data_IF_213983050652
#
_entry.id   IF_213983050652
#
_cell.length_a   1.000
_cell.length_b   1.000
_cell.length_c   1.000
_cell.angle_alpha   90.00
_cell.angle_beta   90.00
_cell.angle_gamma   90.00
#
_symmetry.space_group_name_H-M   'P 1'
#
loop_
_entity.id
_entity.type
_entity.pdbx_description
1 polymer ?
#
# COMPACT_ATOMS: atom_id res chain seq x y z
N UNK A 1 -5.51 -16.90 25.17
CA UNK A 1 -6.71 -16.56 25.07
C UNK A 1 -7.75 -17.50 24.04
N UNK A 2 -8.89 -18.10 24.80
CA UNK A 2 -9.82 -19.37 23.86
C UNK A 2 -10.28 -18.30 23.36
N UNK A 3 -10.55 -18.04 22.22
CA UNK A 3 -11.20 -17.23 21.15
C UNK A 3 -12.26 -18.13 21.15
N UNK A 4 -13.88 -17.39 21.12
CA UNK A 4 -14.89 -18.24 20.99
C UNK A 4 -14.97 -18.74 19.82
N UNK A 5 -15.62 -19.78 19.70
CA UNK A 5 -15.72 -21.30 18.68
C UNK A 5 -16.36 -20.59 17.52
N UNK A 6 -17.23 -19.68 18.07
CA UNK A 6 -17.70 -19.05 16.74
C UNK A 6 -16.93 -17.98 15.58
N UNK A 7 -16.30 -17.48 16.38
CA UNK A 7 -15.01 -16.07 15.87
C UNK A 7 -14.00 -17.10 15.23
N UNK A 8 -13.37 -18.03 15.73
CA UNK A 8 -12.84 -19.44 14.65
C UNK A 8 -13.15 -19.51 13.47
N UNK A 9 -14.46 -20.11 13.52
CA UNK A 9 -15.10 -20.93 12.16
C UNK A 9 -14.92 -19.61 11.06
N UNK A 10 -15.30 -18.08 11.80
CA UNK A 10 -15.58 -16.91 10.77
C UNK A 10 -14.04 -16.66 10.36
N UNK A 11 -12.87 -16.77 10.83
CA UNK A 11 -11.47 -16.41 10.50
C UNK A 11 -11.23 -17.44 9.90
N UNK A 12 -10.86 -18.84 10.31
CA UNK A 12 -10.31 -20.19 9.71
C UNK A 12 -10.95 -20.82 8.99
N UNK A 13 -12.51 -20.68 8.98
CA UNK A 13 -12.77 -22.10 8.45
C UNK A 13 -12.78 -23.49 8.93
N UNK A 14 -13.20 -24.49 7.79
CA UNK A 14 -12.13 -25.76 8.57
C UNK A 14 -11.32 -26.24 8.25
N UNK A 15 -10.31 -25.24 7.63
CA UNK A 15 -9.59 -25.28 7.13
C UNK A 15 -7.98 -25.75 8.24
N UNK A 16 -7.24 -27.26 7.45
CA UNK A 16 -6.40 -27.60 8.60
C UNK A 16 -5.35 -26.59 8.38
N UNK A 17 -4.48 -26.14 9.37
CA UNK A 17 -3.60 -25.31 9.69
C UNK A 17 -2.02 -26.08 9.48
N UNK A 18 -1.66 -25.70 8.15
CA UNK A 18 -0.41 -26.38 7.53
C UNK A 18 0.76 -25.36 8.12
N UNK A 19 2.05 -26.38 8.55
CA UNK A 19 2.75 -25.65 9.35
C UNK A 19 3.66 -25.14 8.32
N UNK A 20 4.12 -23.75 8.18
CA UNK A 20 5.26 -23.14 7.07
C UNK A 20 6.70 -24.12 6.49
N UNK A 21 7.13 -24.77 7.50
CA UNK A 21 7.62 -26.16 7.10
C UNK A 21 9.37 -25.26 6.79
N UNK A 22 9.52 -23.17 6.79
CA UNK A 22 10.72 -22.38 6.77
C UNK A 22 10.00 -21.51 7.36
N UNK A 23 11.00 -20.82 7.93
CA UNK A 23 11.23 -19.36 8.13
C UNK A 23 11.33 -18.50 7.12
N UNK A 24 10.37 -17.38 7.23
CA UNK A 24 10.12 -16.06 6.60
C UNK A 24 10.87 -15.38 6.38
N UNK A 25 12.04 -14.93 6.62
CA UNK A 25 13.28 -14.05 6.83
C UNK A 25 13.89 -15.12 5.70
N UNK A 26 14.23 -15.96 6.63
CA UNK A 26 14.96 -16.93 5.61
C UNK A 26 15.00 -17.15 4.15
N UNK A 27 13.76 -17.66 4.26
CA UNK A 27 12.92 -17.61 2.87
C UNK A 27 13.01 -16.59 2.10
N UNK A 28 12.88 -14.86 2.36
CA UNK A 28 13.15 -14.09 1.80
C UNK A 28 14.64 -13.89 1.30
N UNK A 29 15.35 -14.16 2.33
CA UNK A 29 16.73 -13.96 2.13
C UNK A 29 17.38 -14.95 0.54
N UNK A 30 16.91 -16.23 0.92
CA UNK A 30 16.94 -17.35 -0.16
C UNK A 30 16.58 -16.52 -1.44
N UNK A 31 15.22 -16.10 -1.64
CA UNK A 31 14.85 -15.30 -3.02
C UNK A 31 15.81 -14.40 -3.78
N UNK A 32 16.15 -13.91 -2.41
CA UNK A 32 17.15 -12.96 -2.73
C UNK A 32 18.80 -13.05 -3.91
N UNK A 33 19.31 -14.57 -3.27
CA UNK A 33 20.35 -15.15 -3.36
C UNK A 33 20.32 -15.92 -5.15
N UNK A 34 18.40 -16.34 -5.13
CA UNK A 34 17.73 -17.08 -6.66
C UNK A 34 18.01 -16.18 -7.93
N UNK A 35 17.75 -14.76 -7.01
CA UNK A 35 17.81 -13.83 -8.57
C UNK A 35 18.98 -13.39 -8.59
N UNK A 36 19.91 -13.42 -7.62
CA UNK A 36 21.65 -12.72 -7.40
C UNK A 36 22.01 -14.14 -8.58
N UNK A 37 21.75 -15.58 -7.99
CA UNK A 37 22.42 -16.65 -9.09
C UNK A 37 21.74 -17.09 -10.32
N UNK A 38 20.99 -16.54 -10.62
CA UNK A 38 19.89 -16.86 -11.25
C UNK A 38 19.56 -18.03 -11.41
N UNK A 39 19.20 -18.74 -10.12
CA UNK A 39 18.36 -19.79 -9.76
C UNK A 39 17.09 -20.27 -9.91
N UNK A 40 16.54 -19.50 -10.45
CA UNK A 40 14.80 -19.50 -11.13
C UNK A 40 14.69 -20.53 -12.34
N UNK A 41 13.35 -20.51 -12.18
CA UNK A 41 13.02 -20.99 -13.86
C UNK A 41 13.63 -20.41 -14.69
N UNK A 42 13.74 -21.04 -16.33
CA UNK A 42 14.82 -20.34 -17.03
C UNK A 42 14.27 -19.25 -17.97
N UNK A 43 12.84 -19.27 -18.15
CA UNK A 43 11.98 -17.95 -18.13
C UNK A 43 11.59 -16.64 -17.58
N UNK A 44 12.38 -16.80 -16.34
CA UNK A 44 11.96 -16.01 -15.26
C UNK A 44 13.35 -15.07 -14.76
N UNK A 45 14.23 -15.55 -15.28
CA UNK A 45 15.78 -15.38 -15.31
C UNK A 45 16.24 -14.16 -15.40
N UNK A 46 15.82 -12.90 -14.60
CA UNK A 46 15.93 -11.61 -14.97
C UNK A 46 17.29 -10.87 -15.54
N UNK A 47 17.34 -10.30 -16.77
CA UNK A 47 19.07 -9.71 -17.01
C UNK A 47 18.86 -7.83 -17.23
N UNK A 48 19.87 -7.60 -17.09
CA UNK A 48 20.05 -5.93 -16.50
C UNK A 48 18.83 -5.57 -15.86
N UNK A 49 18.47 -4.72 -16.50
CA UNK A 49 17.41 -3.90 -15.86
C UNK A 49 16.54 -4.16 -15.04
N UNK A 50 16.05 -5.21 -15.00
CA UNK A 50 15.01 -6.40 -14.66
C UNK A 50 15.22 -6.95 -13.36
N UNK A 51 16.41 -6.93 -13.26
CA UNK A 51 17.23 -7.64 -12.44
C UNK A 51 17.80 -7.25 -11.09
N UNK A 52 18.07 -5.39 -11.37
CA UNK A 52 18.39 -4.90 -10.70
C UNK A 52 17.26 -4.02 -9.86
N UNK A 53 16.13 -3.70 -10.61
CA UNK A 53 14.81 -3.67 -10.07
C UNK A 53 14.10 -4.72 -9.30
N UNK A 54 14.53 -6.08 -9.29
CA UNK A 54 14.13 -7.30 -8.86
C UNK A 54 14.57 -7.12 -7.44
N UNK A 55 15.83 -6.77 -7.30
CA UNK A 55 16.75 -6.75 -6.23
C UNK A 55 16.30 -5.43 -4.96
N UNK A 56 16.17 -4.98 -6.07
CA UNK A 56 15.50 -3.35 -5.02
C UNK A 56 14.55 -3.75 -4.57
N UNK A 57 13.55 -4.11 -5.31
CA UNK A 57 12.24 -4.04 -4.74
C UNK A 57 12.24 -5.86 -3.86
N UNK A 58 13.00 -6.69 -3.39
CA UNK A 58 12.99 -7.42 -2.57
C UNK A 58 13.72 -7.37 -1.50
N UNK A 59 15.00 -6.43 -1.60
CA UNK A 59 16.23 -6.02 -0.60
C UNK A 59 14.77 -5.42 0.47
N UNK A 60 13.51 -3.84 -0.07
CA UNK A 60 13.39 -2.92 0.22
C UNK A 60 12.63 -3.68 1.31
N UNK A 61 11.89 -4.66 1.10
CA UNK A 61 11.04 -5.62 1.70
C UNK A 61 11.62 -5.71 3.29
N UNK A 62 12.59 -6.05 3.88
CA UNK A 62 13.47 -6.11 4.85
C UNK A 62 13.05 -4.61 5.42
N UNK A 63 13.04 -3.36 4.89
CA UNK A 63 12.76 -2.07 6.18
C UNK A 63 11.30 -2.31 6.20
N UNK A 64 10.56 -2.56 5.59
CA UNK A 64 8.88 -2.34 5.77
C UNK A 64 8.49 -3.45 6.84
N UNK A 65 7.71 -3.36 8.31
CA UNK A 65 6.37 -4.07 9.03
C UNK A 65 6.34 -5.05 8.38
N UNK A 66 5.67 -5.44 7.20
CA UNK A 66 4.89 -6.28 6.66
C UNK A 66 5.50 -7.63 6.71
N UNK A 67 7.16 -7.67 6.91
CA UNK A 67 7.67 -8.97 6.62
C UNK A 67 8.07 -9.33 7.66
N UNK A 68 8.20 -8.29 8.64
CA UNK A 68 8.47 -8.63 10.17
C UNK A 68 6.65 -9.57 10.61
N UNK A 69 5.76 -8.79 10.38
CA UNK A 69 4.09 -9.32 10.64
C UNK A 69 4.11 -10.51 10.12
N UNK A 70 4.54 -10.59 8.81
CA UNK A 70 4.46 -12.23 7.76
C UNK A 70 5.57 -13.43 8.80
N UNK A 71 6.65 -12.76 9.62
CA UNK A 71 7.44 -13.82 10.02
C UNK A 71 6.82 -13.85 11.44
N UNK A 72 5.98 -13.10 11.89
CA UNK A 72 5.55 -13.16 13.52
C UNK A 72 4.12 -14.17 13.61
N UNK A 73 3.34 -13.93 12.05
CA UNK A 73 2.60 -14.65 12.27
C UNK A 73 2.67 -16.36 11.69
N UNK A 74 3.75 -16.31 10.54
CA UNK A 74 4.01 -17.55 10.25
C UNK A 74 4.89 -18.43 10.91
N UNK A 75 5.29 -17.85 11.96
CA UNK A 75 5.53 -19.00 12.98
C UNK A 75 4.48 -19.82 13.82
N UNK A 76 3.37 -19.59 13.34
CA UNK A 76 2.49 -20.36 13.59
C UNK A 76 1.74 -21.12 12.02
N UNK A 77 2.05 -21.29 11.46
CA UNK A 77 1.56 -21.98 10.16
C UNK A 77 1.22 -20.88 9.52
N UNK A 78 0.74 -21.31 7.79
CA UNK A 78 0.47 -20.62 6.38
C UNK A 78 -0.97 -19.57 6.57
N UNK A 79 -1.79 -20.45 7.50
CA UNK A 79 -3.11 -19.71 7.83
C UNK A 79 -3.06 -18.56 8.53
N UNK A 80 -2.31 -18.47 9.86
CA UNK A 80 -2.21 -17.42 10.64
C UNK A 80 -0.88 -16.19 9.58
N UNK A 81 -0.15 -16.58 8.78
CA UNK A 81 0.52 -16.17 8.00
C UNK A 81 -0.41 -14.79 7.01
N UNK A 82 -1.25 -15.36 6.88
CA UNK A 82 -2.30 -14.71 5.72
C UNK A 82 -3.59 -13.85 6.41
N UNK A 83 -3.64 -14.33 7.60
CA UNK A 83 -4.39 -13.59 8.66
C UNK A 83 -3.92 -12.17 8.95
N UNK A 84 -2.14 -12.63 9.36
CA UNK A 84 -2.08 -11.40 10.13
C UNK A 84 -1.25 -10.17 8.83
N UNK A 85 -0.92 -10.51 7.40
CA UNK A 85 -1.19 -9.87 6.57
C UNK A 85 -2.55 -8.72 6.61
N UNK A 86 -3.41 -9.97 6.65
CA UNK A 86 -4.78 -9.03 6.42
C UNK A 86 -5.25 -8.20 7.67
N UNK A 87 -4.66 -7.76 9.28
CA UNK A 87 -4.44 -6.88 9.88
C UNK A 87 -3.36 -5.75 9.77
N UNK A 88 -2.91 -6.32 9.50
CA UNK A 88 -1.59 -5.27 8.79
C UNK A 88 -2.20 -4.35 8.29
N UNK A 89 -2.88 -4.68 6.61
CA UNK A 89 -3.60 -3.93 5.66
C UNK A 89 -4.27 -3.58 6.61
N UNK A 90 -5.59 -3.15 7.32
CA UNK A 90 -6.41 -3.23 8.02
C UNK A 90 -5.98 -2.18 8.82
N UNK A 91 -4.74 -2.88 9.46
CA UNK A 91 -4.39 -1.49 10.99
C UNK A 91 -4.08 -0.24 10.09
N UNK A 92 -3.58 -0.39 8.68
CA UNK A 92 -2.89 1.03 8.02
C UNK A 92 -3.99 1.66 7.99
N UNK A 93 -5.27 0.90 7.35
CA UNK A 93 -5.96 2.12 7.03
C UNK A 93 -6.58 2.39 8.35
N UNK A 94 -7.04 2.13 9.31
CA UNK A 94 -7.61 2.66 10.52
C UNK A 94 -6.30 3.53 10.97
N UNK A 95 -5.37 3.10 11.07
CA UNK A 95 -4.58 4.37 11.20
C UNK A 95 -4.50 5.64 10.29
N UNK A 96 -4.61 5.31 9.51
CA UNK A 96 -4.88 6.96 8.53
C UNK A 96 -6.04 7.33 8.52
N UNK A 97 -6.77 7.10 9.14
CA UNK A 97 -8.29 7.49 9.41
C UNK A 97 -8.64 8.10 10.62
N UNK A 98 -7.86 7.50 11.96
CA UNK A 98 -7.13 7.93 13.20
C UNK A 98 -6.70 9.16 12.75
N UNK A 99 -5.67 9.72 12.44
CA UNK A 99 -4.87 10.94 11.84
C UNK A 99 -5.69 11.93 11.53
N UNK A 100 -6.00 11.46 9.90
CA UNK A 100 -7.30 12.66 9.68
C UNK A 100 -8.44 12.59 10.60
N UNK A 101 -8.85 11.96 11.75
CA UNK A 101 -9.84 12.77 12.19
C UNK A 101 -9.35 12.73 13.77
N UNK A 102 -7.80 12.72 14.03
CA UNK A 102 -7.52 13.58 15.08
C UNK A 102 -7.18 14.89 14.92
N UNK A 103 -7.31 15.40 13.35
CA UNK A 103 -6.30 16.40 12.64
C UNK A 103 -6.76 17.71 13.23
N UNK A 104 -7.74 18.13 14.32
CA UNK A 104 -7.66 18.92 14.78
C UNK A 104 -6.27 19.93 15.59
N UNK A 105 -5.55 19.22 16.02
CA UNK A 105 -4.84 19.29 17.46
C UNK A 105 -3.00 19.15 17.01
N UNK A 106 -3.66 19.07 15.52
CA UNK A 106 -1.80 18.85 14.72
C UNK A 106 -1.59 20.74 14.27
N UNK A 107 -1.49 21.20 14.93
CA UNK A 107 -1.14 23.05 15.12
C UNK A 107 -0.17 22.92 15.73
N UNK A 108 0.60 22.00 16.43
CA UNK A 108 1.88 22.36 17.09
C UNK A 108 2.95 21.55 16.48
N UNK A 109 4.09 22.55 16.19
CA UNK A 109 5.60 22.57 15.50
C UNK A 109 5.83 21.59 15.52
N UNK A 110 6.06 20.80 16.33
CA UNK A 110 6.67 19.27 16.89
C UNK A 110 6.05 17.76 15.87
N UNK A 111 4.81 18.08 15.84
CA UNK A 111 3.82 16.84 15.58
C UNK A 111 4.24 16.53 13.61
N UNK A 112 4.24 18.07 13.58
CA UNK A 112 4.05 17.60 12.27
C UNK A 112 4.92 16.84 11.16
N UNK A 113 6.47 16.20 12.24
CA UNK A 113 7.60 15.48 11.29
C UNK A 113 7.02 14.09 11.65
N UNK A 114 6.05 13.85 12.90
CA UNK A 114 6.10 12.26 12.80
C UNK A 114 5.12 11.57 12.08
N UNK A 115 3.82 11.88 12.02
CA UNK A 115 2.74 11.63 10.94
C UNK A 115 2.97 11.47 9.78
N UNK A 116 3.56 12.87 9.06
CA UNK A 116 4.14 12.90 7.97
C UNK A 116 5.51 12.10 7.38
N UNK A 117 6.16 12.09 8.55
CA UNK A 117 7.21 10.61 8.00
C UNK A 117 6.92 9.24 7.96
N UNK A 118 5.62 8.80 8.59
CA UNK A 118 4.44 8.01 9.01
C UNK A 118 3.71 7.76 7.34
N UNK A 119 3.02 8.78 7.02
CA UNK A 119 2.61 8.37 6.20
C UNK A 119 3.15 8.29 4.14
N UNK A 120 4.59 8.66 4.45
CA UNK A 120 5.41 8.71 3.50
C UNK A 120 5.95 7.40 3.43
N UNK A 121 6.38 6.60 4.62
CA UNK A 121 6.70 5.44 5.20
C UNK A 121 5.62 4.66 4.50
N UNK A 122 4.39 4.59 4.94
CA UNK A 122 3.38 3.43 4.54
C UNK A 122 2.94 4.04 3.08
N UNK A 123 3.00 5.05 2.24
CA UNK A 123 3.12 5.00 0.85
C UNK A 123 3.90 4.10 0.37
N UNK A 124 5.18 4.26 0.67
CA UNK A 124 6.64 3.60 -0.10
C UNK A 124 6.17 2.15 0.46
N UNK A 125 6.29 1.55 1.68
CA UNK A 125 5.48 0.75 1.81
C UNK A 125 4.94 0.02 0.73
N UNK A 126 3.77 0.58 0.67
CA UNK A 126 2.41 -0.25 -0.26
C UNK A 126 3.05 0.31 -1.95
N UNK A 127 3.34 0.78 -2.14
CA UNK A 127 4.30 1.05 -3.86
C UNK A 127 5.18 0.19 -3.73
N UNK A 128 6.15 -0.21 -2.49
CA UNK A 128 7.14 -1.48 -2.93
C UNK A 128 6.66 -2.70 -2.45
N UNK A 129 5.72 -3.17 -2.23
CA UNK A 129 5.06 -3.96 -1.65
C UNK A 129 4.48 -4.63 -3.32
N UNK A 130 3.12 -3.46 -3.64
CA UNK A 130 2.54 -3.89 -5.29
C UNK A 130 3.96 -4.18 -6.09
N UNK A 131 3.86 -3.45 -6.22
CA UNK A 131 5.85 -3.65 -7.09
C UNK A 131 6.72 -4.83 -7.31
N UNK A 132 6.34 -5.35 -5.64
CA UNK A 132 6.92 -7.02 -5.57
C UNK A 132 6.11 -7.74 -6.31
N UNK A 133 4.85 -7.70 -5.78
CA UNK A 133 3.98 -8.29 -6.82
C UNK A 133 3.97 -8.92 -8.62
N UNK A 134 4.31 -7.75 -9.06
CA UNK A 134 4.24 -7.58 -10.45
C UNK A 134 5.68 -7.95 -10.71
N UNK A 135 6.59 -7.48 -10.24
CA UNK A 135 7.92 -7.69 -11.05
C UNK A 135 8.47 -8.71 -10.50
N UNK A 136 8.10 -9.63 -9.38
CA UNK A 136 8.33 -10.80 -8.99
C UNK A 136 7.33 -11.78 -8.71
N UNK A 137 6.86 -11.69 -9.51
CA UNK A 137 5.18 -12.97 -9.75
C UNK A 137 6.01 -14.61 -9.45
N UNK A 138 6.71 -14.47 -10.29
CA UNK A 138 7.68 -15.79 -10.34
C UNK A 138 8.13 -16.17 -8.97
N UNK A 139 8.51 -15.81 -8.07
CA UNK A 139 9.39 -15.56 -7.29
C UNK A 139 8.57 -15.70 -5.48
N UNK A 140 7.14 -15.37 -6.28
CA UNK A 140 5.75 -15.39 -4.87
C UNK A 140 5.18 -16.75 -5.22
N UNK A 141 4.63 -17.44 -4.28
CA UNK A 141 3.91 -18.26 -4.12
C UNK A 141 2.22 -17.79 -4.59
N UNK A 142 1.89 -18.52 -5.58
CA UNK A 142 0.17 -18.00 -5.91
C UNK A 142 -0.46 -17.63 -4.49
N UNK A 143 -1.39 -16.56 -4.65
CA UNK A 143 -2.45 -15.93 -3.17
C UNK A 143 -3.78 -17.17 -3.04
N UNK A 144 -3.64 -17.61 -2.21
CA UNK A 144 -4.19 -18.52 -1.76
C UNK A 144 -5.99 -18.99 -2.02
N UNK A 145 -6.52 -16.93 -2.22
CA UNK A 145 -7.65 -16.72 -3.02
C UNK A 145 -7.39 -15.40 -3.99
N UNK A 146 -8.29 -15.73 -4.83
CA UNK A 146 -8.47 -13.97 -5.45
C UNK A 146 -9.71 -13.19 -4.92
N UNK A 147 -10.54 -13.42 -4.76
CA UNK A 147 -11.39 -12.96 -3.81
C UNK A 147 -10.80 -11.68 -2.76
N UNK A 148 -9.95 -12.27 -1.96
CA UNK A 148 -9.34 -11.97 -0.90
C UNK A 148 -8.18 -11.23 -1.37
N UNK A 149 -7.49 -11.32 -2.41
CA UNK A 149 -6.57 -10.80 -2.88
C UNK A 149 -7.09 -8.98 -3.02
N UNK A 150 -8.22 -9.27 -4.25
CA UNK A 150 -8.85 -7.59 -4.29
C UNK A 150 -9.54 -7.26 -3.45
N UNK A 151 -10.10 -8.08 -2.29
CA UNK A 151 -10.39 -6.62 -1.34
C UNK A 151 -9.47 -6.22 -0.70
N UNK A 152 -8.26 -6.48 -0.41
CA UNK A 152 -6.78 -6.13 -0.18
C UNK A 152 -6.44 -5.20 -0.64
N UNK A 153 -6.28 -5.32 -1.83
CA UNK A 153 -5.46 -4.27 -2.97
C UNK A 153 -6.97 -3.16 -2.88
N UNK A 154 -7.97 -3.45 -2.98
CA UNK A 154 -8.72 -2.13 -2.62
C UNK A 154 -8.83 -1.67 -1.37
N UNK A 155 -8.57 -2.25 -0.47
CA UNK A 155 -8.59 -1.43 1.02
C UNK A 155 -6.83 -0.92 0.72
N UNK A 156 -5.77 -1.54 0.01
CA UNK A 156 -4.74 -0.47 0.12
C UNK A 156 -4.97 0.28 -0.94
N UNK A 157 -5.59 1.10 -1.33
CA UNK A 157 -5.74 1.75 -2.85
C UNK A 157 -7.18 2.81 -1.87
N UNK A 158 -7.64 2.68 -1.08
CA UNK A 158 -8.18 3.45 -0.13
C UNK A 158 -7.06 4.18 1.06
N UNK A 159 -6.35 3.57 1.58
CA UNK A 159 -5.38 3.80 2.47
C UNK A 159 -4.73 4.43 1.72
N UNK A 160 -3.83 4.49 0.61
CA UNK A 160 -3.21 4.98 -0.36
C UNK A 160 -3.73 6.83 -0.29
N UNK A 161 -4.97 6.54 -1.06
CA UNK A 161 -5.79 7.87 -0.94
C UNK A 161 -5.58 8.96 0.34
N UNK A 162 -5.96 8.04 1.37
CA UNK A 162 -5.75 8.58 2.88
C UNK A 162 -4.28 9.53 3.24
N UNK A 163 -3.40 8.69 2.96
CA UNK A 163 -1.89 8.67 3.43
C UNK A 163 -1.54 9.95 2.33
N UNK A 164 -1.96 10.14 1.28
CA UNK A 164 -1.91 11.29 0.32
C UNK A 164 -2.62 12.12 1.23
N UNK A 165 -3.83 12.30 1.42
CA UNK A 165 -4.29 13.55 2.16
C UNK A 165 -3.93 13.89 3.28
N UNK A 166 -3.62 13.18 4.27
CA UNK A 166 -2.88 13.52 5.28
C UNK A 166 -1.21 14.22 5.10
N UNK A 167 -0.40 14.04 3.76
CA UNK A 167 0.44 14.35 3.70
C UNK A 167 0.56 16.01 2.98
N UNK A 168 -0.90 15.80 1.93
CA UNK A 168 -1.72 17.38 1.72
C UNK A 168 -1.90 17.80 2.83
N UNK A 169 -2.77 17.77 4.18
CA UNK A 169 -2.87 18.62 4.78
C UNK A 169 -1.45 18.88 5.89
N UNK A 170 -0.74 18.22 5.90
CA UNK A 170 0.26 18.23 6.95
C UNK A 170 1.67 19.57 6.03
N UNK A 171 1.62 19.66 4.86
CA UNK A 171 2.38 20.00 3.85
C UNK A 171 1.69 21.27 3.60
N UNK A 172 0.83 21.77 4.14
CA UNK A 172 0.30 22.79 3.63
C UNK A 172 -0.44 23.03 2.07
N UNK A 173 -0.57 22.05 1.44
CA UNK A 173 0.01 21.98 -0.16
C UNK A 173 -1.31 22.42 -0.88
N UNK A 174 -2.54 22.71 -0.36
CA UNK A 174 -3.96 22.66 -0.90
C UNK A 174 -4.38 24.17 -0.37
N UNK A 175 -5.09 24.70 -1.73
CA UNK A 175 -5.65 26.18 -1.76
C UNK A 175 -6.74 26.16 -2.29
N UNK A 176 -7.63 27.11 -1.79
CA UNK A 176 -9.30 27.16 -2.51
C UNK A 176 -9.27 28.84 -2.99
N UNK A 177 -9.67 29.58 -3.80
CA UNK A 177 -9.68 30.74 -4.06
C UNK A 177 -11.36 30.89 -3.73
N UNK A 178 -11.39 31.79 -2.82
CA UNK A 178 -12.97 32.16 -2.52
C UNK A 178 -13.25 33.74 -3.04
N UNK A 179 -14.62 34.29 -3.17
CA UNK A 179 -14.54 35.54 -3.50
C UNK A 179 -15.24 36.40 -2.47
N UNK A 180 -14.29 36.98 -2.03
CA UNK A 180 -15.30 38.30 -0.76
C UNK A 180 -14.90 39.90 -1.51
N UNK A 181 -16.05 40.34 -1.67
CA UNK A 181 -16.59 41.66 -1.93
C UNK A 181 -15.86 42.13 -2.92
N UNK A 182 -16.20 41.09 -4.16
CA UNK A 182 -15.37 40.87 -5.51
C UNK A 182 -14.07 40.64 -5.44
N UNK A 183 -13.39 40.26 -4.72
CA UNK A 183 -11.53 39.64 -4.82
C UNK A 183 -11.38 38.52 -4.48
N UNK A 184 -10.91 37.89 -5.39
CA UNK A 184 -10.09 36.38 -5.17
C UNK A 184 -9.39 36.25 -4.12
N UNK A 185 -9.60 35.94 -3.05
CA UNK A 185 -8.61 35.31 -2.29
C UNK A 185 -8.23 34.17 -1.68
N UNK A 186 -7.35 33.53 -1.55
CA UNK A 186 -6.80 32.33 -1.13
C UNK A 186 -6.78 32.15 -0.23
N UNK A 187 -7.58 30.67 0.33
CA UNK A 187 -7.21 30.31 1.39
C UNK A 187 -6.79 28.87 1.61
N UNK A 188 -5.75 28.44 2.22
CA UNK A 188 -5.12 27.36 2.70
C UNK A 188 -5.96 26.32 3.51
N UNK A 189 -6.47 25.03 2.85
CA UNK A 189 -6.94 24.15 3.12
C UNK A 189 -6.43 23.57 4.48
N UNK A 190 -7.14 23.65 5.33
CA UNK A 190 -6.55 22.49 6.82
C UNK A 190 -7.91 21.84 7.21
N UNK A 191 -9.24 21.37 6.73
CA UNK A 191 -10.04 20.30 6.98
C UNK A 191 -9.78 19.13 6.28
N UNK A 192 -9.80 17.70 6.87
CA UNK A 192 -9.79 16.31 6.64
C UNK A 192 -10.37 16.02 5.36
N UNK A 193 -11.82 16.74 5.76
CA UNK A 193 -12.42 16.83 4.24
C UNK A 193 -11.75 16.82 2.86
N UNK A 194 -12.07 17.91 2.75
CA UNK A 194 -11.10 18.78 1.79
C UNK A 194 -10.09 18.21 1.06
N UNK A 195 -9.44 17.35 1.70
CA UNK A 195 -7.64 16.73 1.73
C UNK A 195 -8.31 15.60 1.17
N UNK A 196 -9.04 14.57 2.01
CA UNK A 196 -9.52 13.45 1.29
C UNK A 196 -10.54 13.34 0.48
N UNK A 197 -11.36 14.62 -0.42
CA UNK A 197 -11.88 14.67 -1.32
C UNK A 197 -11.10 15.15 -2.40
N UNK A 198 -10.14 16.09 -2.38
CA UNK A 198 -8.67 16.09 -3.33
C UNK A 198 -8.21 14.87 -3.48
N UNK A 199 -7.64 14.37 -2.71
CA UNK A 199 -6.98 12.88 -2.76
C UNK A 199 -7.50 11.86 -3.73
N UNK A 200 -8.76 11.78 -3.66
CA UNK A 200 -9.28 10.54 -4.49
C UNK A 200 -10.47 11.49 -6.12
N UNK A 201 -10.97 12.56 -5.88
CA UNK A 201 -10.87 13.06 -7.24
C UNK A 201 -9.58 13.29 -7.71
N UNK A 202 -8.80 13.37 -7.90
CA UNK A 202 -7.33 13.13 -8.64
C UNK A 202 -6.87 12.14 -9.01
N UNK A 203 -7.26 11.44 -7.77
CA UNK A 203 -6.65 10.05 -8.04
C UNK A 203 -7.49 9.06 -9.02
N UNK A 204 -8.66 9.25 -9.03
CA UNK A 204 -9.87 9.31 -10.12
C UNK A 204 -9.79 10.06 -11.66
N UNK A 205 -8.82 11.02 -11.46
CA UNK A 205 -8.67 12.06 -12.81
C UNK A 205 -10.02 12.81 -13.00
N UNK A 206 -10.70 13.13 -12.34
CA UNK A 206 -12.04 13.81 -12.68
C UNK A 206 -12.04 15.28 -12.05
N UNK A 207 -10.58 15.62 -11.13
CA UNK A 207 -10.60 16.64 -10.89
C UNK A 207 -11.10 18.34 -11.25
N UNK A 208 -12.27 18.51 -10.20
CA UNK A 208 -13.24 19.01 -10.65
C UNK A 208 -12.94 20.78 -10.93
N UNK A 209 -11.86 21.12 -9.60
CA UNK A 209 -11.32 22.35 -10.41
C UNK A 209 -11.11 23.54 -8.96
N UNK A 210 -12.13 22.81 -7.86
CA UNK A 210 -12.48 23.88 -6.67
C UNK A 210 -11.15 23.92 -5.50
N UNK A 211 -10.57 22.71 -5.55
CA UNK A 211 -9.37 22.89 -4.88
C UNK A 211 -8.41 23.07 -6.11
N UNK A 212 -7.31 23.64 -5.86
CA UNK A 212 -5.84 23.29 -6.21
C UNK A 212 -4.59 23.19 -5.33
N UNK A 213 -3.39 22.24 -5.82
CA UNK A 213 -2.72 22.68 -5.08
C UNK A 213 -1.53 23.81 -5.00
N UNK A 214 -1.44 24.14 -3.66
CA UNK A 214 -0.21 25.47 -3.66
C UNK A 214 0.81 25.32 -4.62
N UNK A 215 1.94 26.46 -4.45
CA UNK A 215 2.98 25.88 -5.43
C UNK A 215 4.39 25.04 -5.09
N UNK A 216 4.52 24.65 -3.93
CA UNK A 216 5.22 23.77 -3.29
C UNK A 216 4.31 22.88 -3.55
N UNK A 217 2.68 22.18 -3.28
CA UNK A 217 2.04 21.37 -3.81
C UNK A 217 2.10 20.87 -4.98
N UNK A 218 2.60 21.52 -5.82
CA UNK A 218 2.56 20.80 -7.29
C UNK A 218 3.05 19.66 -7.53
N UNK A 219 4.44 19.51 -6.54
CA UNK A 219 5.26 18.72 -6.80
C UNK A 219 4.79 17.33 -6.11
N UNK A 220 4.26 17.88 -4.92
CA UNK A 220 3.47 16.68 -4.12
C UNK A 220 2.48 15.54 -5.33
N UNK A 221 1.70 16.50 -5.80
CA UNK A 221 0.79 16.16 -6.75
C UNK A 221 1.21 15.56 -8.16
N UNK A 222 2.11 16.00 -8.32
CA UNK A 222 2.80 15.05 -9.37
C UNK A 222 3.39 13.50 -9.05
N UNK A 223 3.95 13.51 -7.53
CA UNK A 223 3.92 12.56 -7.47
C UNK A 223 3.26 11.41 -6.65
N UNK A 224 2.04 12.24 -6.63
CA UNK A 224 0.65 11.73 -6.05
C UNK A 224 -0.04 11.02 -7.53
N UNK A 225 0.33 11.68 -8.49
CA UNK A 225 -0.39 11.09 -9.49
C UNK A 225 0.69 9.69 -10.19
N UNK A 226 1.84 10.43 -10.33
CA UNK A 226 2.79 9.09 -10.74
C UNK A 226 2.28 7.83 -9.80
N UNK A 227 2.63 7.69 -8.56
CA UNK A 227 1.82 6.82 -7.48
C UNK A 227 1.12 6.28 -8.02
N UNK A 228 -0.30 6.80 -8.10
CA UNK A 228 -1.75 6.36 -8.26
C UNK A 228 -1.75 5.69 -10.17
N UNK A 229 -1.11 5.77 -10.59
CA UNK A 229 -0.60 5.20 -12.23
C UNK A 229 -0.01 4.13 -11.99
N UNK A 230 1.14 4.18 -11.35
CA UNK A 230 1.63 2.68 -11.05
C UNK A 230 1.03 1.60 -10.34
N UNK A 231 0.14 2.36 -9.09
CA UNK A 231 -0.72 1.50 -8.75
C UNK A 231 -2.06 0.62 -9.73
N UNK A 232 -2.27 1.81 -10.17
CA UNK A 232 -3.57 1.20 -11.08
C UNK A 232 -2.80 -0.07 -12.40
N UNK A 233 -0.93 0.48 -12.77
CA UNK A 233 -1.06 -0.32 -13.74
C UNK A 233 -0.53 -1.80 -13.01
N UNK A 234 -0.31 -2.22 -11.96
CA UNK A 234 0.17 -3.17 -11.06
C UNK A 234 -1.00 -4.10 -10.91
N UNK A 235 -2.34 -2.92 -10.23
CA UNK A 235 -3.42 -3.58 -10.49
C UNK A 235 -4.27 -4.99 -11.79
N UNK A 236 -4.01 -3.88 -12.77
CA UNK A 236 -4.55 -4.42 -13.68
C UNK A 236 -3.68 -5.47 -14.21
N UNK A 237 -2.56 -5.48 -14.17
CA UNK A 237 -1.69 -6.52 -14.79
C UNK A 237 -1.90 -7.76 -13.90
N UNK A 238 -1.72 -7.58 -12.19
CA UNK A 238 -2.06 -8.85 -11.91
C UNK A 238 -3.60 -9.83 -12.12
N UNK A 239 -4.76 -8.90 -12.03
CA UNK A 239 -5.67 -9.26 -12.85
C UNK A 239 -5.57 -9.92 -14.46
N UNK A 240 -5.31 -9.58 -15.28
CA UNK A 240 -4.92 -9.83 -16.63
C UNK A 240 -3.95 -11.09 -16.77
N UNK A 241 -2.80 -11.53 -15.99
CA UNK A 241 -2.10 -12.37 -16.06
C UNK A 241 -2.75 -13.71 -15.22
N UNK A 242 -4.01 -13.11 -14.14
CA UNK A 242 -4.82 -14.44 -14.11
C UNK A 242 -6.22 -14.83 -14.07
N UNK A 243 -6.26 -13.83 -15.90
CA UNK A 243 -7.24 -14.64 -16.40
C UNK A 243 -7.25 -15.10 -17.59
N UNK A 244 -5.92 -15.04 -18.07
CA UNK A 244 -5.01 -15.67 -18.41
C UNK A 244 -4.58 -17.37 -18.23
N UNK A 245 -4.06 -17.11 -17.13
CA UNK A 245 -3.69 -18.24 -16.16
C UNK A 245 -4.92 -19.22 -16.00
N UNK A 246 -6.28 -19.00 -16.08
CA UNK A 246 -7.78 -19.83 -16.31
C UNK A 246 -8.30 -19.98 -17.20
N UNK A 247 -8.01 -19.64 -18.15
CA UNK A 247 -8.24 -19.88 -19.80
C UNK A 247 -7.81 -21.82 -19.93
N UNK A 248 -8.55 -22.72 -19.76
CA UNK A 248 -8.70 -23.86 -20.40
C UNK A 248 -7.47 -23.56 -22.10
N UNK A 249 -6.63 -24.42 -22.09
CA UNK A 249 -5.92 -24.03 -23.29
C UNK A 249 -7.06 -25.95 -23.84
#
# INVERSE_FOLDING_TARGET
MRIKPTFRKLIFSNQLNEDLGHDVLHHQWQNVKDIWNNNLNPSSNAIGIERVLKLILILSQFIFPGIYIRALFGSKGKLYKHIGVEIHVFLKLIISILILSLGGYITSEGSFSFFKFWAFYMIFETVFYTGNLLFSEDVFAKPHSHKRNLILIIVDYITLNLDFAIIFLMCNSLKTTIEVNGESVIKIIDNARDAIYFSFISSLTIGYGDITPTESGRNLLIFHSLVILLFGVLFINFYLSRINNSAPN
#
